data_IF_583641621498
#
_entry.id   IF_583641621498
#
_cell.length_a   1.000
_cell.length_b   1.000
_cell.length_c   1.000
_cell.angle_alpha   90.00
_cell.angle_beta   90.00
_cell.angle_gamma   90.00
#
_symmetry.space_group_name_H-M   'P 1'
#
loop_
_entity.id
_entity.type
_entity.pdbx_description
1 polymer ?
#
# COMPACT_ATOMS: atom_id res chain seq x y z
N UNK A 1 -35.07 5.11 1.65
CA UNK A 1 -34.13 4.70 3.06
C UNK A 1 -32.78 5.45 2.64
N UNK A 2 -32.31 6.14 3.56
CA UNK A 2 -31.31 7.15 3.20
C UNK A 2 -29.49 6.03 3.13
N UNK A 3 -28.80 6.46 2.22
CA UNK A 3 -27.31 5.61 2.05
C UNK A 3 -26.70 6.17 2.57
N UNK A 4 -25.89 5.16 4.02
CA UNK A 4 -24.48 5.57 3.97
C UNK A 4 -23.38 5.33 3.73
N UNK A 5 -22.78 6.56 3.32
CA UNK A 5 -21.48 6.95 2.72
C UNK A 5 -20.49 5.53 3.02
N UNK A 6 -19.71 4.83 2.25
CA UNK A 6 -18.77 4.06 2.84
C UNK A 6 -17.34 4.52 2.36
N UNK A 7 -16.35 4.71 3.38
CA UNK A 7 -14.83 4.86 2.79
C UNK A 7 -14.22 3.69 3.57
N UNK A 8 -13.01 4.28 2.84
CA UNK A 8 -11.82 3.16 3.31
C UNK A 8 -10.61 3.84 3.88
N UNK A 9 -9.94 3.37 4.45
CA UNK A 9 -8.33 4.28 5.22
C UNK A 9 -7.56 2.88 5.08
N UNK A 10 -6.42 2.59 4.18
CA UNK A 10 -5.72 1.43 3.87
C UNK A 10 -4.21 1.71 4.58
N UNK A 11 -4.01 1.19 5.74
CA UNK A 11 -2.05 1.54 5.62
C UNK A 11 -1.46 0.33 5.16
N UNK A 12 -0.19 0.63 4.44
CA UNK A 12 0.91 -0.31 4.08
C UNK A 12 2.14 -0.34 4.87
N UNK A 13 2.62 -1.55 4.66
CA UNK A 13 4.02 -1.59 4.94
C UNK A 13 3.76 -2.20 7.28
N UNK A 14 2.75 -1.87 6.93
CA UNK A 14 2.38 -2.90 8.90
C UNK A 14 3.19 -4.29 8.74
N UNK A 15 3.99 -4.80 9.09
CA UNK A 15 4.31 -6.20 8.94
C UNK A 15 3.89 -7.56 9.55
N UNK A 16 3.38 -8.42 8.95
CA UNK A 16 4.29 -8.92 7.72
C UNK A 16 4.49 -8.47 6.42
N UNK A 17 3.31 -7.71 6.32
CA UNK A 17 3.23 -7.45 4.80
C UNK A 17 3.97 -7.81 3.55
N UNK A 18 3.11 -8.56 2.76
CA UNK A 18 3.81 -8.89 1.42
C UNK A 18 3.15 -8.10 0.40
N UNK A 19 3.94 -7.92 -1.02
CA UNK A 19 3.66 -7.80 -2.35
C UNK A 19 2.00 -8.04 -2.60
N UNK A 20 2.25 -9.40 -2.56
CA UNK A 20 0.74 -10.52 -2.78
C UNK A 20 -0.06 -9.58 -1.89
N UNK A 21 0.13 -8.95 -0.91
CA UNK A 21 -1.24 -8.67 0.38
C UNK A 21 -1.60 -7.36 -0.12
N UNK A 22 -0.31 -6.42 -0.87
CA UNK A 22 -0.68 -4.99 -1.74
C UNK A 22 -1.69 -5.33 -2.38
N UNK A 23 -1.57 -5.97 -3.47
CA UNK A 23 -2.44 -6.98 -4.68
C UNK A 23 -3.62 -6.95 -4.01
N UNK A 24 -3.97 -8.12 -3.11
CA UNK A 24 -5.18 -8.27 -2.54
C UNK A 24 -6.13 -7.36 -2.30
N UNK A 25 -5.32 -6.06 -1.41
CA UNK A 25 -5.91 -5.37 -0.84
C UNK A 25 -6.73 -4.51 -2.77
N UNK A 26 -5.45 -4.15 -3.44
CA UNK A 26 -6.29 -3.38 -4.37
C UNK A 26 -7.35 -3.91 -5.33
N UNK A 27 -7.39 -5.45 -5.48
CA UNK A 27 -9.05 -6.34 -5.62
C UNK A 27 -9.67 -5.86 -4.70
N UNK A 28 -9.55 -5.53 -3.36
CA UNK A 28 -10.76 -5.61 -2.96
C UNK A 28 -10.87 -4.58 -2.66
N UNK A 29 -10.23 -3.20 -2.99
CA UNK A 29 -10.87 -1.62 -3.13
C UNK A 29 -11.36 -1.77 -4.75
N UNK A 30 -11.16 -2.66 -5.79
CA UNK A 30 -11.83 -2.57 -7.06
C UNK A 30 -13.31 -3.00 -6.84
N UNK A 31 -12.87 -4.71 -5.83
CA UNK A 31 -14.69 -5.39 -5.54
C UNK A 31 -15.48 -3.89 -5.05
N UNK A 32 -15.25 -3.72 -3.67
CA UNK A 32 -15.58 -3.05 -2.80
C UNK A 32 -16.71 -1.42 -3.11
N UNK A 33 -15.68 -0.81 -3.82
CA UNK A 33 -15.78 0.89 -4.73
C UNK A 33 -16.31 1.50 -3.49
N UNK A 34 -15.30 1.35 -2.65
CA UNK A 34 -15.56 2.86 -1.87
C UNK A 34 -15.77 3.85 -2.10
N UNK A 35 -16.69 4.90 -1.72
CA UNK A 35 -16.93 6.50 -1.85
C UNK A 35 -15.46 7.23 -1.63
N UNK A 36 -15.11 6.69 -0.42
CA UNK A 36 -13.91 7.42 -0.04
C UNK A 36 -12.27 7.01 0.02
N UNK A 37 -11.33 7.08 -0.24
CA UNK A 37 -10.21 6.15 0.62
C UNK A 37 -9.05 6.94 0.49
N UNK A 38 -8.49 7.16 1.57
CA UNK A 38 -7.39 7.51 2.50
C UNK A 38 -6.51 6.28 2.48
N UNK A 39 -5.08 6.39 1.87
CA UNK A 39 -3.56 5.27 2.10
C UNK A 39 -2.82 6.06 2.83
N UNK A 40 -2.06 5.45 3.99
CA UNK A 40 -0.70 5.87 4.57
C UNK A 40 0.28 4.68 4.86
N UNK A 41 1.37 4.72 5.07
CA UNK A 41 2.10 3.98 4.84
C UNK A 41 1.90 4.41 7.01
N UNK A 42 1.98 2.39 7.09
CA UNK A 42 2.38 2.36 8.56
C UNK A 42 3.44 3.10 9.06
N UNK A 43 2.92 3.44 10.42
CA UNK A 43 4.50 4.36 11.40
C UNK A 43 4.10 4.05 12.62
N UNK A 44 4.95 3.50 13.77
CA UNK A 44 4.63 3.09 15.31
C UNK A 44 4.25 4.61 15.92
N UNK A 45 3.56 3.83 16.70
CA UNK A 45 2.55 4.75 17.90
C UNK A 45 3.96 4.60 19.18
N UNK A 46 3.86 5.51 19.91
CA UNK A 46 4.49 5.32 21.52
C UNK A 46 3.48 4.76 21.95
N UNK A 47 4.25 3.34 22.57
CA UNK A 47 3.01 2.81 23.69
C UNK A 47 1.89 1.52 22.17
N UNK A 48 2.58 1.35 21.12
CA UNK A 48 1.87 0.14 21.08
C UNK A 48 2.85 -0.83 21.17
N UNK A 49 2.58 -2.44 20.88
CA UNK A 49 3.37 -3.33 20.49
C UNK A 49 4.31 -2.93 19.09
N UNK A 50 3.43 -2.39 18.24
CA UNK A 50 4.60 -2.61 16.93
C UNK A 50 5.27 -0.91 17.36
N UNK A 51 5.18 0.09 17.39
CA UNK A 51 6.52 0.71 18.46
C UNK A 51 7.93 0.21 18.92
N UNK A 52 7.26 -1.04 19.86
CA UNK A 52 8.20 -1.93 20.66
C UNK A 52 8.82 -2.88 19.70
N UNK A 53 8.65 -3.30 18.95
CA UNK A 53 9.15 -3.84 18.22
C UNK A 53 9.69 -3.35 17.08
N UNK A 54 9.29 -2.42 16.46
CA UNK A 54 10.43 -0.98 15.92
C UNK A 54 11.92 -1.07 16.61
N UNK A 55 11.77 -0.50 18.13
CA UNK A 55 12.81 0.08 18.56
C UNK A 55 13.41 -1.35 18.70
N UNK A 56 12.87 -2.53 19.43
CA UNK A 56 13.64 -3.66 19.06
C UNK A 56 14.87 -4.04 18.32
N UNK A 57 14.38 -3.39 17.10
CA UNK A 57 15.46 -3.90 15.91
C UNK A 57 16.37 -2.86 15.27
N UNK A 58 16.10 -1.63 15.97
CA UNK A 58 17.80 -0.92 16.18
C UNK A 58 17.42 0.19 15.29
N UNK A 59 16.26 0.30 14.85
CA UNK A 59 15.78 2.03 14.27
C UNK A 59 16.51 3.38 14.69
N UNK A 60 17.54 3.86 14.70
CA UNK A 60 17.64 5.01 15.21
C UNK A 60 17.14 6.25 14.95
N UNK A 61 17.41 7.31 15.62
CA UNK A 61 16.20 8.38 15.82
C UNK A 61 15.84 9.27 15.08
N UNK A 62 15.30 9.02 13.71
CA UNK A 62 14.58 10.14 13.12
C UNK A 62 13.23 10.03 12.54
N UNK A 63 13.14 10.11 14.16
CA UNK A 63 11.60 10.32 14.53
C UNK A 63 11.04 12.03 14.16
N UNK A 64 11.73 12.76 13.40
CA UNK A 64 11.26 13.93 13.63
C UNK A 64 10.73 14.25 12.06
N UNK A 65 8.92 13.84 12.68
CA UNK A 65 7.88 14.89 11.87
C UNK A 65 8.46 15.14 10.57
N UNK A 66 8.26 14.19 10.14
CA UNK A 66 8.37 13.42 8.45
C UNK A 66 6.95 13.27 8.13
N UNK A 67 5.73 14.50 7.90
CA UNK A 67 4.17 14.35 7.62
C UNK A 67 4.49 13.84 6.16
N UNK A 68 5.99 13.17 5.16
CA UNK A 68 5.56 12.39 4.12
C UNK A 68 5.82 10.98 4.99
N UNK A 69 4.40 10.71 4.11
CA UNK A 69 3.95 9.19 4.13
C UNK A 69 5.03 8.18 3.43
N UNK A 70 6.01 8.05 3.85
CA UNK A 70 7.01 7.23 3.87
C UNK A 70 7.47 6.32 5.15
N UNK A 71 8.19 5.06 5.25
CA UNK A 71 7.98 4.54 6.49
C UNK A 71 10.01 4.83 6.99
N UNK A 72 9.45 5.22 8.37
CA UNK A 72 10.88 5.65 8.82
C UNK A 72 11.08 4.55 9.82
N UNK A 73 10.75 3.02 9.72
CA UNK A 73 11.81 2.05 10.14
C UNK A 73 11.90 0.78 9.31
N UNK A 74 13.17 0.05 9.23
CA UNK A 74 12.97 -1.35 8.60
C UNK A 74 11.59 -1.68 8.03
N UNK A 75 11.46 -2.13 6.47
CA UNK A 75 10.57 -2.46 6.03
C UNK A 75 10.74 -3.75 4.37
N UNK A 76 10.02 -4.04 4.94
CA UNK A 76 10.35 -5.33 3.59
C UNK A 76 11.00 -4.97 2.19
N UNK A 77 10.35 -3.74 2.08
CA UNK A 77 10.00 -3.08 1.00
C UNK A 77 10.78 -1.81 0.64
N UNK A 78 11.61 -1.09 -0.40
CA UNK A 78 11.65 0.40 -0.23
C UNK A 78 10.57 1.30 -0.24
N UNK A 79 11.15 2.52 0.63
CA UNK A 79 10.08 3.86 0.64
C UNK A 79 9.11 3.81 -1.07
N UNK A 80 10.06 3.49 -2.05
CA UNK A 80 9.79 4.29 -3.07
C UNK A 80 8.77 3.32 -3.92
N UNK A 81 8.65 1.92 -3.29
CA UNK A 81 7.91 1.34 -3.75
C UNK A 81 6.55 1.57 -2.92
N UNK A 82 6.57 1.89 -1.60
CA UNK A 82 5.29 2.41 -0.83
C UNK A 82 4.60 3.34 -1.61
N UNK A 83 5.27 4.50 -1.97
CA UNK A 83 5.03 5.64 -3.06
C UNK A 83 4.12 5.04 -3.87
N UNK A 84 4.86 4.22 -4.66
CA UNK A 84 4.01 3.78 -5.71
C UNK A 84 2.48 2.56 -5.59
N UNK A 85 2.66 1.48 -4.64
CA UNK A 85 1.43 1.10 -4.03
C UNK A 85 0.22 2.02 -4.18
N UNK A 86 0.85 3.01 -3.21
CA UNK A 86 -0.05 4.34 -2.78
C UNK A 86 -0.94 4.58 -4.07
N UNK A 87 0.19 4.98 -4.70
CA UNK A 87 -0.64 5.84 -5.98
C UNK A 87 -1.37 4.70 -6.71
N UNK A 88 -1.12 3.36 -6.80
CA UNK A 88 -1.70 2.36 -7.53
C UNK A 88 -3.08 1.89 -7.26
N UNK A 89 -2.83 2.17 -5.82
CA UNK A 89 -4.27 2.02 -4.73
C UNK A 89 -5.42 3.27 -5.31
N UNK A 90 -4.93 4.52 -5.09
CA UNK A 90 -5.41 5.77 -5.60
C UNK A 90 -6.01 5.50 -6.74
N UNK A 91 -5.13 5.36 -7.72
CA UNK A 91 -5.81 5.77 -9.33
C UNK A 91 -6.77 4.50 -9.48
N UNK A 92 -6.46 3.35 -8.95
CA UNK A 92 -7.57 2.46 -8.90
C UNK A 92 -8.84 2.63 -8.61
N UNK A 93 -8.76 2.74 -7.20
CA UNK A 93 -10.07 3.43 -6.53
C UNK A 93 -10.79 4.70 -7.27
N UNK A 94 -10.15 5.35 -7.92
CA UNK A 94 -10.34 6.50 -9.13
C UNK A 94 -10.89 6.18 -10.48
N UNK A 95 -10.46 4.87 -10.66
CA UNK A 95 -10.80 4.31 -12.31
C UNK A 95 -12.07 3.44 -12.15
N UNK A 96 -11.91 2.80 -11.18
CA UNK A 96 -13.32 1.79 -10.63
C UNK A 96 -14.98 2.62 -10.98
N UNK A 97 -14.51 4.13 -10.63
CA UNK A 97 -15.57 5.12 -11.12
C UNK A 97 -16.06 5.11 -12.20
N UNK A 98 -14.74 5.01 -12.84
CA UNK A 98 -14.79 5.80 -14.99
C UNK A 98 -14.74 4.34 -15.80
N UNK A 99 -15.32 4.51 -16.55
CA UNK A 99 -15.46 3.56 -17.52
C UNK A 99 -14.82 3.37 -18.34
N UNK A 100 -13.08 3.28 -18.48
CA UNK A 100 -12.31 3.45 -19.58
C UNK A 100 -10.77 2.88 -18.66
N UNK A 101 -10.50 2.18 -19.00
CA UNK A 101 -8.75 1.98 -19.52
C UNK A 101 -8.34 0.46 -18.18
N UNK A 102 -6.81 0.12 -18.39
CA UNK A 102 -6.54 -1.02 -18.70
C UNK A 102 -6.12 -2.19 -17.64
N UNK A 103 -5.99 -2.95 -17.86
CA UNK A 103 -5.93 -4.17 -16.35
C UNK A 103 -4.98 -3.97 -15.80
N UNK A 104 -5.43 -4.18 -14.35
CA UNK A 104 -5.03 -4.43 -13.28
C UNK A 104 -3.20 -4.32 -13.10
N UNK A 105 -2.89 -5.76 -14.17
CA UNK A 105 -1.71 -6.37 -14.36
C UNK A 105 -0.67 -5.43 -15.19
N UNK A 106 -1.63 -4.00 -15.60
CA UNK A 106 -0.68 -3.34 -16.82
C UNK A 106 -0.51 -2.20 -15.85
N UNK A 107 -0.70 -1.73 -14.89
CA UNK A 107 -0.62 -0.68 -14.02
C UNK A 107 0.53 -1.32 -13.37
N UNK A 108 0.46 -2.65 -12.96
CA UNK A 108 1.41 -3.40 -11.73
C UNK A 108 2.74 -3.66 -12.07
N UNK A 109 2.72 -4.09 -13.69
CA UNK A 109 3.96 -4.01 -14.29
C UNK A 109 4.81 -2.68 -14.43
N UNK A 110 3.77 -1.50 -14.72
CA UNK A 110 4.34 -0.34 -14.81
C UNK A 110 5.59 0.27 -13.60
N UNK A 111 4.80 -0.33 -12.19
CA UNK A 111 5.01 0.32 -11.15
C UNK A 111 5.90 -0.44 -10.63
N UNK A 112 6.17 -1.58 -10.93
CA UNK A 112 7.36 -2.48 -10.15
C UNK A 112 8.43 -2.23 -10.97
N UNK A 113 8.20 -2.37 -12.47
CA UNK A 113 9.53 -1.60 -13.58
C UNK A 113 10.01 -0.81 -12.70
N UNK A 114 8.94 0.62 -13.10
CA UNK A 114 9.54 2.09 -12.44
C UNK A 114 10.07 1.61 -10.84
N UNK A 115 10.18 1.14 -9.98
CA UNK A 115 10.64 0.62 -9.00
C UNK A 115 11.90 -0.08 -8.92
N UNK A 116 12.31 -0.73 -10.33
CA UNK A 116 13.63 -1.50 -10.11
C UNK A 116 13.57 -3.02 -9.94
N UNK A 117 12.08 -3.29 -9.87
CA UNK A 117 11.66 -4.46 -9.37
C UNK A 117 11.27 -5.52 -10.59
N UNK A 118 11.81 -6.61 -10.44
CA UNK A 118 11.33 -7.85 -11.73
C UNK A 118 9.92 -8.00 -11.23
N UNK A 119 9.43 -8.50 -12.26
CA UNK A 119 8.31 -8.78 -12.23
C UNK A 119 7.80 -10.22 -12.13
N UNK A 120 8.95 -10.71 -12.60
CA UNK A 120 8.88 -12.36 -13.09
C UNK A 120 8.32 -13.20 -11.65
N UNK A 121 8.55 -12.48 -10.95
CA UNK A 121 8.53 -13.30 -9.40
C UNK A 121 6.83 -13.00 -9.07
N UNK A 122 6.23 -12.14 -9.54
CA UNK A 122 4.67 -11.88 -9.27
C UNK A 122 3.85 -12.99 -10.83
N UNK A 123 4.29 -13.42 -11.94
CA UNK A 123 3.59 -14.06 -12.41
C UNK A 123 4.00 -15.64 -11.68
N UNK A 124 4.16 -15.99 -10.76
CA UNK A 124 4.20 -17.54 -10.27
C UNK A 124 2.96 -18.31 -10.54
N UNK A 125 3.53 -19.27 -11.56
CA UNK A 125 2.27 -20.40 -11.97
C UNK A 125 0.91 -20.19 -11.47
N UNK A 126 0.56 -19.95 -12.13
CA UNK A 126 -1.21 -20.66 -11.86
C UNK A 126 -1.03 -22.01 -12.74
N UNK A 127 -1.29 -22.64 -11.51
CA UNK A 127 -1.38 -23.94 -12.02
C UNK A 127 -3.07 -24.64 -11.56
#
# INVERSE_FOLDING_TARGET
KEKIPVGFFIMLGYPPEDKSDVLKTVELIQKAKPEKIGVSVAYPISGTDFYDNVLLNGVNSAWSSSGENRPIFETRYSPMFYRFARRLILKNAQLGNSNSQPGLLDNLKLVFYKSGMNISSLMGRAK
#
